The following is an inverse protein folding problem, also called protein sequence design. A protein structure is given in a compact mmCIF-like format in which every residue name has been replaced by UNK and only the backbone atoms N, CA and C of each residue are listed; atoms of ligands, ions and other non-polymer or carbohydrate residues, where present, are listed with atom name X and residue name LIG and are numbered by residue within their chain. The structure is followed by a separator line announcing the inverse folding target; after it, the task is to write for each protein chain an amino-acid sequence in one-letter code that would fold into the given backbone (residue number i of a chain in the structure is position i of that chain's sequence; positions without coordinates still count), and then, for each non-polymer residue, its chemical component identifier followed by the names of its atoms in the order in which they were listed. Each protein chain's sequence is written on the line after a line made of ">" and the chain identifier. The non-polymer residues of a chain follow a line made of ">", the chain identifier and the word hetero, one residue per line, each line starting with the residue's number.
data_IF_196782360443
#
_entry.id   IF_196782360443
#
_cell.length_a   1.000
_cell.length_b   1.000
_cell.length_c   1.000
_cell.angle_alpha   90.00
_cell.angle_beta   90.00
_cell.angle_gamma   90.00
#
_symmetry.space_group_name_H-M   'P 1'
#
loop_
_entity.id
_entity.type
_entity.pdbx_description
1 polymer ?
#
# COMPACT_ATOMS: atom_id res chain seq x y z
N UNK A 1 4.25 21.62 40.68
CA UNK A 1 2.86 21.59 39.77
C UNK A 1 3.07 20.62 39.07
N UNK A 2 2.81 19.62 39.37
CA UNK A 2 2.69 17.97 38.83
C UNK A 2 2.83 18.17 37.32
N UNK A 3 3.50 18.11 36.68
CA UNK A 3 3.75 17.47 35.03
C UNK A 3 1.83 17.09 34.85
N UNK A 4 1.86 17.75 33.87
CA UNK A 4 0.15 16.96 33.12
C UNK A 4 0.45 15.67 32.82
N UNK A 5 -0.46 14.80 33.31
CA UNK A 5 -0.56 13.05 32.90
C UNK A 5 -0.21 13.27 31.21
N UNK A 6 0.74 12.41 30.84
CA UNK A 6 1.14 12.27 29.35
C UNK A 6 0.11 11.29 28.86
N UNK A 7 -1.20 11.65 27.82
CA UNK A 7 -2.45 10.93 26.99
C UNK A 7 -1.24 9.81 26.48
N UNK A 8 -1.38 8.86 26.34
CA UNK A 8 -0.69 8.09 25.02
C UNK A 8 -1.58 7.62 24.42
N UNK A 9 -1.74 7.14 22.68
CA UNK A 9 -2.95 7.02 22.18
C UNK A 9 -2.22 6.27 21.26
N UNK A 10 -2.69 5.40 20.90
CA UNK A 10 -2.71 3.93 19.80
C UNK A 10 -3.80 4.29 18.79
N UNK A 11 -3.03 4.44 17.53
CA UNK A 11 -4.60 4.50 16.20
C UNK A 11 -4.51 3.50 15.39
N UNK A 12 -5.14 2.79 14.49
CA UNK A 12 -5.01 2.44 13.60
C UNK A 12 -6.40 2.00 12.61
N UNK A 13 -5.83 2.00 11.61
CA UNK A 13 -7.05 2.09 10.33
C UNK A 13 -6.91 0.74 9.02
N UNK A 14 -8.41 1.14 8.27
CA UNK A 14 -7.45 -0.20 6.82
C UNK A 14 -7.74 -1.41 7.44
N UNK A 15 -8.13 -2.04 8.69
CA UNK A 15 -8.09 -3.37 8.90
C UNK A 15 -8.89 -4.26 8.03
N UNK A 16 -9.68 -3.75 7.35
CA UNK A 16 -10.83 -5.05 6.16
C UNK A 16 -11.01 -6.35 6.98
N UNK A 17 -11.48 -6.16 8.09
CA UNK A 17 -11.79 -7.59 8.63
C UNK A 17 -12.79 -8.50 8.03
N UNK A 18 -13.52 -7.61 7.22
CA UNK A 18 -14.64 -8.65 6.77
C UNK A 18 -14.00 -9.27 5.42
N UNK A 19 -12.65 -9.33 5.26
CA UNK A 19 -11.66 -10.08 4.30
C UNK A 19 -10.96 -11.38 5.70
N UNK A 20 -10.76 -10.93 6.43
CA UNK A 20 -10.11 -11.80 7.59
C UNK A 20 -10.69 -12.46 8.19
N UNK A 21 -12.09 -12.72 8.64
CA UNK A 21 -12.92 -13.43 9.49
C UNK A 21 -12.89 -12.54 10.88
N UNK A 22 -12.57 -11.28 10.95
CA UNK A 22 -12.97 -11.06 12.52
C UNK A 22 -12.23 -11.11 13.77
N UNK A 23 -11.04 -11.67 12.66
CA UNK A 23 -9.67 -12.56 13.99
C UNK A 23 -8.91 -11.62 14.96
N UNK A 24 -8.41 -10.46 13.78
CA UNK A 24 -7.55 -9.68 14.24
C UNK A 24 -7.25 -9.11 16.39
N UNK A 25 -6.07 -9.21 16.25
CA UNK A 25 -5.73 -8.94 17.31
C UNK A 25 -4.56 -7.96 17.41
N UNK A 26 -4.26 -7.26 18.52
CA UNK A 26 -3.22 -6.44 18.81
C UNK A 26 -2.61 -5.75 19.96
N UNK A 27 -1.36 -5.95 20.00
CA UNK A 27 -0.63 -5.24 21.13
C UNK A 27 -1.14 -4.21 22.14
N UNK A 28 -1.69 -4.13 23.24
CA UNK A 28 -1.98 -2.31 23.86
C UNK A 28 -0.90 -2.07 23.58
N UNK A 29 -0.39 -0.71 23.22
CA UNK A 29 0.56 -0.40 23.64
C UNK A 29 0.61 1.62 23.98
N UNK A 30 -1.01 1.59 24.36
CA UNK A 30 -1.57 2.55 25.13
C UNK A 30 -2.60 2.41 25.51
N UNK A 31 -3.51 3.44 26.21
CA UNK A 31 -5.19 2.85 26.94
C UNK A 31 -5.93 3.23 26.50
N UNK A 32 -5.82 4.22 25.17
CA UNK A 32 -6.63 4.81 24.14
C UNK A 32 -6.69 4.14 22.92
N UNK A 33 -7.49 3.71 21.88
CA UNK A 33 -7.39 2.94 20.68
C UNK A 33 -8.13 3.71 20.27
N UNK A 34 -7.40 4.54 18.62
CA UNK A 34 -8.34 5.03 17.41
C UNK A 34 -8.29 4.39 16.32
N UNK A 35 -9.83 4.09 16.04
CA UNK A 35 -10.19 2.94 14.71
C UNK A 35 -9.91 3.80 13.86
N UNK A 36 -9.63 4.39 12.80
CA UNK A 36 -9.75 5.75 11.68
C UNK A 36 -10.37 5.04 10.72
N UNK A 37 -11.64 4.02 10.68
CA UNK A 37 -11.92 3.50 9.56
C UNK A 37 -11.57 2.20 8.84
N UNK A 38 -12.15 1.80 8.16
CA UNK A 38 -12.28 0.51 7.31
C UNK A 38 -11.64 -0.31 8.04
N UNK A 39 -12.41 -0.41 9.19
CA UNK A 39 -12.07 -1.85 10.11
C UNK A 39 -12.87 -2.94 9.86
N UNK A 40 -13.51 -2.89 8.98
CA UNK A 40 -14.75 -4.11 8.77
C UNK A 40 -16.18 -3.23 8.04
N UNK A 41 -17.05 -4.52 8.22
CA UNK A 41 -18.56 -3.60 7.44
C UNK A 41 -19.18 -3.72 8.30
N UNK A 42 -20.79 -2.30 8.64
CA UNK A 42 -21.71 -2.75 10.01
C UNK A 42 -22.34 -4.00 9.35
N UNK A 43 -23.01 -4.37 8.56
CA UNK A 43 -23.66 -5.27 8.12
C UNK A 43 -23.44 -6.81 8.40
N UNK A 44 -22.07 -7.04 8.59
CA UNK A 44 -21.61 -8.11 9.34
C UNK A 44 -21.65 -8.06 10.85
N UNK A 45 -22.59 -7.56 11.44
CA UNK A 45 -22.60 -7.36 12.99
C UNK A 45 -22.37 -7.81 14.10
N UNK A 46 -22.59 -9.19 14.50
CA UNK A 46 -21.95 -10.10 15.36
C UNK A 46 -20.61 -10.27 15.16
N UNK A 47 -19.80 -10.25 14.21
CA UNK A 47 -18.51 -10.70 14.14
C UNK A 47 -17.73 -9.16 14.18
N UNK A 48 -18.29 -7.80 13.84
CA UNK A 48 -17.75 -6.51 13.87
C UNK A 48 -17.85 -6.28 15.91
N UNK A 49 -18.96 -6.67 16.45
CA UNK A 49 -19.21 -6.57 17.76
C UNK A 49 -18.34 -7.45 18.52
N UNK A 50 -18.59 -8.49 17.79
CA UNK A 50 -16.96 -9.26 18.53
C UNK A 50 -15.71 -8.56 18.47
N UNK A 51 -15.36 -8.32 17.56
CA UNK A 51 -14.14 -7.53 17.09
C UNK A 51 -13.91 -6.28 18.54
N UNK A 52 -15.17 -5.72 18.23
CA UNK A 52 -14.99 -4.46 19.28
C UNK A 52 -15.16 -5.20 20.59
N UNK A 53 -15.78 -6.00 21.03
CA UNK A 53 -15.52 -6.26 22.42
C UNK A 53 -13.97 -6.62 23.26
N UNK A 54 -13.82 -7.25 22.00
CA UNK A 54 -11.97 -7.43 22.24
C UNK A 54 -11.37 -6.40 22.52
N UNK A 55 -10.94 -5.67 21.66
CA UNK A 55 -10.60 -3.94 21.76
C UNK A 55 -10.94 -3.49 23.08
N UNK A 56 -12.65 -3.63 23.36
CA UNK A 56 -12.81 -3.02 24.70
C UNK A 56 -12.70 -3.54 25.87
N UNK A 57 -12.56 -5.05 26.03
CA UNK A 57 -11.80 -5.57 27.21
C UNK A 57 -10.52 -4.93 27.09
N UNK A 58 -9.58 -5.18 26.47
CA UNK A 58 -8.12 -4.24 26.21
C UNK A 58 -8.22 -2.82 26.40
N UNK A 59 -8.13 -2.00 26.22
CA UNK A 59 -8.45 -0.60 26.29
C UNK A 59 -9.26 -0.13 27.18
N UNK A 60 -8.70 1.17 27.62
CA UNK A 60 -9.84 1.75 28.23
C UNK A 60 -11.32 2.69 27.77
N UNK A 61 -10.72 3.13 26.32
CA UNK A 61 -11.18 3.93 25.23
C UNK A 61 -11.19 3.33 24.16
N UNK A 62 -11.65 3.29 23.35
CA UNK A 62 -11.84 2.79 21.69
C UNK A 62 -12.66 3.84 21.26
N UNK A 63 -12.16 4.84 20.01
CA UNK A 63 -12.74 5.67 19.39
C UNK A 63 -12.93 5.14 18.00
N UNK A 64 -13.91 5.34 17.42
CA UNK A 64 -14.36 4.63 16.41
C UNK A 64 -14.88 5.89 15.28
N UNK A 65 -14.18 6.04 14.32
CA UNK A 65 -14.63 6.50 13.26
C UNK A 65 -14.87 5.72 12.08
N UNK A 66 -16.21 5.74 11.06
CA UNK A 66 -16.80 5.10 9.76
C UNK A 66 -15.34 5.45 8.75
N UNK A 67 -15.16 4.22 7.86
CA UNK A 67 -14.38 4.84 6.65
C UNK A 67 -15.97 4.42 5.76
N UNK A 68 -15.40 4.45 4.26
CA UNK A 68 -16.12 3.92 3.13
C UNK A 68 -16.96 1.79 3.59
N UNK A 69 -15.74 1.29 3.56
CA UNK A 69 -16.10 -0.17 4.27
C UNK A 69 -17.52 -0.71 5.25
N UNK A 70 -17.26 0.42 6.02
CA UNK A 70 -18.58 -0.17 7.09
C UNK A 70 -19.61 0.37 6.68
N UNK A 71 -19.87 1.27 5.10
CA UNK A 71 -21.36 1.18 4.77
C UNK A 71 -21.47 0.09 3.75
N UNK A 72 -20.89 -0.76 3.41
CA UNK A 72 -20.92 -1.91 1.85
C UNK A 72 -21.81 -2.57 2.48
N UNK A 73 -22.82 -2.78 1.63
CA UNK A 73 -23.80 -3.83 1.35
C UNK A 73 -25.01 -3.04 2.30
N UNK A 74 -25.34 -1.78 2.66
CA UNK A 74 -26.39 -1.23 3.23
C UNK A 74 -25.98 -0.33 2.97
N UNK A 75 -27.28 0.73 3.26
CA UNK A 75 -27.22 2.22 3.18
C UNK A 75 -26.59 3.05 4.24
N UNK A 76 -26.57 4.19 4.01
CA UNK A 76 -25.72 4.93 4.91
C UNK A 76 -26.05 4.93 6.36
N UNK A 77 -28.03 4.98 6.53
CA UNK A 77 -28.26 5.34 7.66
C UNK A 77 -28.57 4.39 8.05
N UNK A 78 -28.79 2.76 7.43
CA UNK A 78 -28.63 1.88 7.90
C UNK A 78 -27.47 1.45 8.73
N UNK A 79 -26.34 1.78 8.11
CA UNK A 79 -24.86 1.96 8.87
C UNK A 79 -25.29 2.78 10.00
N UNK A 80 -24.73 3.55 10.12
CA UNK A 80 -25.02 4.82 11.39
C UNK A 80 -26.32 4.08 12.06
N UNK A 81 -27.07 3.79 12.21
CA UNK A 81 -28.02 2.71 13.56
C UNK A 81 -26.91 1.72 13.93
N UNK A 82 -26.69 1.13 12.65
CA UNK A 82 -25.88 -0.19 13.34
C UNK A 82 -24.63 0.65 14.08
N UNK A 83 -24.09 1.43 13.87
CA UNK A 83 -23.15 2.17 14.86
C UNK A 83 -23.26 2.92 15.86
N UNK A 84 -24.82 3.05 15.72
CA UNK A 84 -25.15 3.32 17.51
C UNK A 84 -25.30 2.19 18.48
N UNK A 85 -26.33 1.87 17.84
CA UNK A 85 -26.63 -0.18 18.36
C UNK A 85 -24.90 -0.51 18.91
N UNK A 86 -23.78 -0.55 18.09
CA UNK A 86 -22.65 -1.15 18.66
C UNK A 86 -22.26 -0.09 19.82
N UNK A 87 -22.45 1.26 20.34
CA UNK A 87 -22.06 1.74 21.17
C UNK A 87 -22.54 1.39 22.79
N UNK A 88 -23.98 1.13 22.24
CA UNK A 88 -24.74 0.46 23.50
C UNK A 88 -24.84 -0.84 23.84
N UNK A 89 -24.25 -1.31 22.96
CA UNK A 89 -23.75 -3.48 23.22
C UNK A 89 -23.21 -3.68 24.42
N UNK A 90 -23.96 -4.53 25.76
CA UNK A 90 -23.58 -4.20 26.79
C UNK A 90 -22.08 -5.24 26.93
N UNK A 91 -21.75 -6.16 25.82
CA UNK A 91 -20.50 -6.45 25.89
C UNK A 91 -19.06 -5.81 25.34
N UNK A 92 -19.52 -4.39 25.43
CA UNK A 92 -18.56 -2.98 24.85
C UNK A 92 -18.82 -2.68 26.13
N UNK A 93 -19.71 -2.91 27.40
CA UNK A 93 -19.26 -2.07 28.80
C UNK A 93 -19.05 -0.31 28.71
N UNK A 94 -19.72 -0.04 27.92
CA UNK A 94 -19.24 1.30 27.70
C UNK A 94 -18.35 2.17 27.31
N UNK A 95 -17.19 1.83 27.04
CA UNK A 95 -16.02 2.23 26.38
C UNK A 95 -15.83 2.14 24.70
N UNK A 96 -16.71 2.27 23.80
CA UNK A 96 -16.45 2.76 22.66
C UNK A 96 -17.27 3.95 22.67
N UNK A 97 -16.83 4.71 21.54
CA UNK A 97 -17.45 5.97 21.45
C UNK A 97 -17.51 6.07 19.75
N UNK A 98 -18.83 5.75 18.92
CA UNK A 98 -18.20 6.35 17.38
C UNK A 98 -18.48 8.12 17.84
N UNK A 99 -17.30 8.54 16.39
CA UNK A 99 -17.59 9.76 16.04
C UNK A 99 -18.37 10.17 14.87
N UNK A 100 -19.26 10.36 14.65
CA UNK A 100 -19.17 10.85 13.02
C UNK A 100 -20.08 12.16 13.41
N UNK A 101 -18.97 13.44 13.25
CA UNK A 101 -19.13 14.74 13.29
C UNK A 101 -19.74 15.20 14.69
N UNK A 102 -18.77 14.32 15.69
CA UNK A 102 -18.48 14.24 16.83
C UNK A 102 -17.23 14.68 17.72
N UNK A 103 -17.26 14.75 19.00
CA UNK A 103 -16.12 15.09 19.94
C UNK A 103 -15.98 14.33 20.76
N UNK A 104 -14.59 14.02 21.11
CA UNK A 104 -14.37 13.29 22.91
C UNK A 104 -13.62 13.93 23.64
N UNK A 105 -13.73 14.40 24.70
CA UNK A 105 -12.72 15.33 25.69
C UNK A 105 -11.83 14.26 26.32
N UNK A 106 -10.59 14.48 26.18
CA UNK A 106 -9.71 13.61 26.91
C UNK A 106 -8.69 14.17 28.53
N UNK A 107 -9.43 14.59 29.66
CA UNK A 107 -9.60 14.92 30.47
C UNK A 107 -9.25 16.59 30.31
N UNK A 108 -8.92 17.83 30.87
CA UNK A 108 -9.09 19.23 30.42
C UNK A 108 -8.21 19.77 29.72
N UNK A 109 -7.17 18.81 28.76
CA UNK A 109 -6.20 19.39 27.80
C UNK A 109 -6.34 18.73 26.25
N UNK A 110 -6.64 17.45 26.07
CA UNK A 110 -6.71 17.18 24.82
C UNK A 110 -8.23 17.04 24.11
N UNK A 111 -9.07 17.39 22.99
CA UNK A 111 -10.15 16.92 22.89
C UNK A 111 -9.59 15.88 21.23
N UNK A 112 -10.75 14.91 20.98
CA UNK A 112 -10.80 14.31 19.56
C UNK A 112 -11.59 14.92 19.01
N UNK A 113 -11.46 15.19 17.65
CA UNK A 113 -12.37 15.19 16.77
C UNK A 113 -12.66 14.45 15.87
N UNK A 114 -14.04 13.54 15.43
CA UNK A 114 -14.07 12.50 14.52
C UNK A 114 -15.25 12.87 13.28
N UNK A 115 -14.73 12.57 12.56
CA UNK A 115 -15.55 12.09 10.99
C UNK A 115 -15.39 11.66 9.60
N UNK A 116 -16.12 11.21 8.65
CA UNK A 116 -15.30 10.38 7.70
C UNK A 116 -14.42 11.13 7.14
N UNK A 117 -15.22 12.46 6.60
CA UNK A 117 -14.54 13.13 5.43
C UNK A 117 -14.63 13.26 4.83
N UNK A 118 -15.61 12.33 3.61
CA UNK A 118 -15.87 11.97 2.85
C UNK A 118 -14.97 12.88 1.22
N UNK A 119 -13.88 12.63 0.40
CA UNK A 119 -13.49 13.79 -0.84
C UNK A 119 -14.80 14.60 -1.16
N UNK A 120 -14.40 15.31 -2.22
CA UNK A 120 -15.28 16.08 -3.70
C UNK A 120 -15.20 15.32 -4.52
N UNK A 121 -15.98 14.69 -5.19
CA UNK A 121 -15.62 13.76 -6.64
C UNK A 121 -16.25 14.40 -7.84
N UNK A 122 -16.04 15.07 -8.47
CA UNK A 122 -16.52 14.88 -9.93
C UNK A 122 -17.27 13.96 -10.64
N UNK A 123 -18.34 14.28 -10.81
CA UNK A 123 -19.46 13.37 -11.08
C UNK A 123 -18.74 12.14 -12.96
N UNK A 124 -17.92 12.84 -13.06
CA UNK A 124 -16.97 11.82 -14.24
C UNK A 124 -16.15 10.31 -13.74
N UNK A 125 -16.16 11.15 -12.29
CA UNK A 125 -15.47 10.23 -11.82
C UNK A 125 -15.93 8.71 -11.01
N UNK A 126 -16.87 8.63 -11.03
CA UNK A 126 -18.12 8.05 -10.27
C UNK A 126 -17.70 6.49 -10.47
N UNK A 127 -16.64 6.18 -11.29
CA UNK A 127 -16.42 4.78 -11.53
C UNK A 127 -14.66 4.63 -11.21
N UNK A 128 -14.24 5.48 -10.51
CA UNK A 128 -13.09 5.53 -9.61
C UNK A 128 -12.90 4.77 -8.69
N UNK A 129 -14.38 4.59 -7.72
CA UNK A 129 -14.65 4.17 -6.42
C UNK A 129 -15.78 3.12 -6.47
N UNK A 130 -15.74 2.27 -6.03
CA UNK A 130 -16.55 1.02 -5.67
C UNK A 130 -17.51 1.63 -4.75
N UNK A 131 -17.67 2.96 -3.60
CA UNK A 131 -18.56 3.05 -2.59
C UNK A 131 -19.99 3.45 -3.50
N UNK A 132 -20.06 3.98 -4.99
CA UNK A 132 -21.60 3.93 -5.84
C UNK A 132 -21.92 2.99 -5.85
N UNK A 133 -21.02 1.50 -5.98
CA UNK A 133 -21.71 0.51 -6.19
C UNK A 133 -22.53 -0.82 -5.10
N UNK A 134 -21.49 -0.17 -4.09
CA UNK A 134 -21.48 -0.63 -2.90
C UNK A 134 -22.38 -0.52 -1.80
N UNK A 135 -22.63 0.94 -1.42
CA UNK A 135 -23.36 1.24 -0.45
C UNK A 135 -24.39 1.74 -1.11
N UNK A 136 -25.75 1.26 -0.22
CA UNK A 136 -26.87 1.10 -1.39
C UNK A 136 -27.55 2.46 -0.88
N UNK A 137 -28.25 2.78 -2.55
CA UNK A 137 -28.74 3.81 -2.44
C UNK A 137 -27.61 5.40 -2.47
N UNK A 138 -26.64 4.73 -2.42
CA UNK A 138 -24.78 6.27 -2.28
C UNK A 138 -24.88 6.64 -3.78
N UNK A 139 -25.02 8.20 -3.66
CA UNK A 139 -25.02 8.92 -5.33
C UNK A 139 -23.63 10.02 -5.31
N UNK A 140 -22.99 10.41 -6.06
CA UNK A 140 -22.08 11.31 -5.86
C UNK A 140 -22.40 12.32 -5.16
N UNK A 141 -23.75 13.24 -5.55
CA UNK A 141 -24.20 14.08 -4.93
C UNK A 141 -24.09 13.78 -3.37
N UNK A 142 -24.79 12.47 -3.19
CA UNK A 142 -25.15 12.92 -1.43
C UNK A 142 -23.65 12.28 -0.61
N UNK A 143 -22.36 11.88 -1.33
CA UNK A 143 -21.08 11.77 -1.34
C UNK A 143 -20.59 13.38 -1.18
N UNK A 144 -20.79 14.03 -2.02
CA UNK A 144 -20.14 15.06 -2.09
C UNK A 144 -20.58 16.20 -1.27
N UNK A 145 -22.19 16.12 -0.61
CA UNK A 145 -22.90 16.61 0.28
C UNK A 145 -22.32 16.57 1.71
N UNK A 146 -22.18 15.32 1.88
CA UNK A 146 -21.72 14.56 3.31
C UNK A 146 -20.02 15.32 3.01
N UNK A 147 -19.18 15.43 2.47
CA UNK A 147 -18.00 16.05 2.82
C UNK A 147 -18.32 17.67 2.80
N UNK A 148 -19.08 18.15 2.04
CA UNK A 148 -19.30 19.68 2.90
C UNK A 148 -19.95 19.78 4.22
N UNK A 149 -20.70 18.87 4.94
CA UNK A 149 -21.35 18.76 5.83
C UNK A 149 -20.01 18.27 7.07
N UNK A 150 -18.92 17.34 6.52
CA UNK A 150 -17.98 17.31 7.25
C UNK A 150 -17.07 18.61 7.37
N UNK A 151 -16.53 18.71 6.21
CA UNK A 151 -15.53 20.02 6.24
C UNK A 151 -16.12 21.27 7.23
N UNK A 152 -17.66 21.79 6.96
CA UNK A 152 -18.18 23.31 7.86
C UNK A 152 -18.25 22.54 9.20
N UNK A 153 -18.38 21.24 9.51
CA UNK A 153 -18.57 20.60 10.97
C UNK A 153 -17.09 20.99 11.51
N UNK A 154 -16.12 20.72 10.51
CA UNK A 154 -14.83 21.00 11.43
C UNK A 154 -14.29 21.91 11.55
N UNK A 155 -14.97 22.89 10.47
CA UNK A 155 -13.98 24.13 10.51
C UNK A 155 -14.87 24.84 12.07
N UNK A 156 -16.17 24.77 12.10
CA UNK A 156 -17.43 25.44 13.15
C UNK A 156 -16.35 24.70 14.43
N UNK A 157 -15.99 23.61 14.76
CA UNK A 157 -15.69 23.24 15.93
C UNK A 157 -14.41 23.56 16.45
N UNK A 158 -13.04 23.74 14.88
CA UNK A 158 -12.09 24.13 15.37
C UNK A 158 -12.21 25.74 15.88
N UNK A 159 -13.26 26.57 15.09
CA UNK A 159 -13.33 27.46 15.58
C UNK A 159 -13.41 28.00 16.74
N UNK A 160 -14.45 27.04 17.38
CA UNK A 160 -14.94 27.02 18.58
C UNK A 160 -13.96 26.93 19.68
N UNK A 161 -13.24 26.08 19.48
CA UNK A 161 -12.00 25.64 20.26
C UNK A 161 -11.40 26.11 20.02
N UNK A 162 -10.88 26.57 19.50
CA UNK A 162 -9.69 28.69 19.53
C UNK A 162 -10.26 29.16 19.96
N UNK A 163 -11.22 29.30 19.95
CA UNK A 163 -12.09 30.72 20.60
C UNK A 163 -12.15 30.75 22.32
N UNK A 164 -12.56 29.26 22.64
CA UNK A 164 -13.30 29.43 24.07
C UNK A 164 -12.28 28.21 24.90
N UNK A 165 -11.38 26.96 24.27
CA UNK A 165 -10.97 26.14 24.78
C UNK A 165 -9.53 26.19 24.29
N UNK A 166 -8.85 27.72 23.55
CA UNK A 166 -7.65 27.48 23.56
C UNK A 166 -6.08 26.82 24.27
N UNK A 167 -6.83 26.59 25.37
CA UNK A 167 -5.38 26.04 25.76
C UNK A 167 -5.59 24.12 25.56
N UNK A 168 -6.42 23.32 25.01
CA UNK A 168 -6.69 22.25 24.52
C UNK A 168 -5.95 21.88 23.25
N UNK A 169 -5.03 20.77 23.10
CA UNK A 169 -4.94 20.28 22.27
C UNK A 169 -5.51 19.26 21.20
N UNK A 170 -5.83 19.65 20.30
CA UNK A 170 -6.53 18.89 18.96
C UNK A 170 -6.26 18.33 18.36
N UNK A 171 -6.79 16.83 18.55
CA UNK A 171 -6.72 15.57 17.84
C UNK A 171 -7.62 15.57 16.63
N UNK A 172 -7.15 15.60 15.25
CA UNK A 172 -8.69 15.13 13.94
C UNK A 172 -8.27 14.22 13.67
N UNK A 173 -8.99 13.52 13.43
CA UNK A 173 -9.41 11.82 12.97
C UNK A 173 -10.41 12.05 12.37
N UNK A 174 -10.02 11.33 10.64
CA UNK A 174 -10.84 10.94 9.69
C UNK A 174 -10.41 9.45 9.05
N UNK A 175 -11.18 9.54 8.09
CA UNK A 175 -10.73 8.12 7.31
C UNK A 175 -10.52 8.60 6.13
N UNK A 176 -10.70 9.67 5.16
CA UNK A 176 -9.91 9.65 4.05
C UNK A 176 -9.11 11.04 4.17
N UNK A 177 -7.91 11.24 3.33
CA UNK A 177 -6.92 11.67 3.70
C UNK A 177 -7.50 13.26 3.48
N UNK A 178 -6.70 14.27 4.13
CA UNK A 178 -6.87 15.37 3.74
C UNK A 178 -6.19 16.74 3.02
N UNK A 179 -5.64 16.01 2.76
CA UNK A 179 -4.42 16.92 1.42
C UNK A 179 -4.24 15.40 0.52
N UNK A 180 -3.88 15.94 -1.37
CA UNK A 180 -3.67 15.48 -1.78
C UNK A 180 -2.28 14.88 -1.92
N UNK A 181 -1.01 15.28 -1.43
CA UNK A 181 0.11 15.89 -1.71
C UNK A 181 0.81 14.34 -0.75
N UNK A 182 1.97 13.88 -0.71
CA UNK A 182 2.80 12.77 -0.21
C UNK A 182 1.65 12.10 1.19
N UNK A 183 0.33 12.01 1.02
CA UNK A 183 -0.13 10.96 1.82
C UNK A 183 -1.01 9.45 1.16
N UNK A 184 -0.66 9.69 -0.61
CA UNK A 184 -1.23 8.33 -0.82
C UNK A 184 0.74 7.80 -1.63
N UNK A 185 0.86 7.01 -2.17
CA UNK A 185 1.98 6.58 -3.51
C UNK A 185 1.96 7.35 -3.91
N UNK A 186 3.21 8.04 -4.15
CA UNK A 186 3.53 9.42 -5.39
C UNK A 186 3.43 8.66 -6.56
N UNK A 187 3.18 7.79 -7.08
CA UNK A 187 2.42 7.64 -8.56
C UNK A 187 1.03 7.97 -8.49
N UNK A 188 0.55 7.88 -7.39
CA UNK A 188 -1.55 8.50 -7.04
C UNK A 188 -1.16 9.67 -6.64
N UNK A 189 -0.80 10.04 -6.63
CA UNK A 189 -0.63 11.74 -6.40
C UNK A 189 -0.91 12.86 -7.05
N UNK A 190 -2.16 13.44 -6.97
CA UNK A 190 -2.52 14.45 -7.61
C UNK A 190 -2.88 14.12 -8.85
N UNK A 191 -3.54 12.51 -9.00
CA UNK A 191 -3.94 12.09 -10.46
C UNK A 191 -6.07 12.67 -10.41
N UNK A 192 -6.39 12.11 -11.76
CA UNK A 192 -8.06 12.53 -11.24
C UNK A 192 -8.62 11.48 -10.24
N UNK A 193 -8.19 10.38 -10.27
CA UNK A 193 -8.43 8.98 -9.12
C UNK A 193 -8.16 9.95 -8.04
N UNK A 194 -7.24 10.67 -7.21
CA UNK A 194 -6.70 10.74 -5.93
C UNK A 194 -7.86 11.37 -5.54
N UNK A 195 -9.34 12.09 -6.25
CA UNK A 195 -9.89 12.85 -5.54
C UNK A 195 -10.93 11.71 -4.86
N UNK A 196 -10.79 10.28 -5.06
CA UNK A 196 -11.83 9.05 -4.62
C UNK A 196 -11.07 9.40 -3.39
N UNK A 197 -10.02 9.91 -2.83
CA UNK A 197 -9.44 9.11 -1.75
C UNK A 197 -8.90 10.45 -0.87
N UNK A 198 -8.55 11.32 -1.18
CA UNK A 198 -8.20 12.76 -0.58
C UNK A 198 -9.15 14.00 -0.89
N UNK A 199 -8.95 14.93 -0.11
CA UNK A 199 -9.61 15.99 -0.02
C UNK A 199 -8.90 17.19 0.04
N UNK A 200 -8.99 18.90 0.13
CA UNK A 200 -8.25 19.57 0.30
C UNK A 200 -8.89 20.15 1.59
N UNK A 201 -9.15 19.61 2.37
CA UNK A 201 -9.68 20.01 4.12
C UNK A 201 -8.61 20.30 4.81
N UNK A 202 -7.35 19.91 4.90
CA UNK A 202 -6.06 20.55 5.34
C UNK A 202 -5.89 22.24 4.72
N UNK A 203 -5.93 22.13 3.69
CA UNK A 203 -5.38 23.12 2.72
C UNK A 203 -6.73 24.49 3.86
N UNK A 204 -7.60 24.38 3.09
CA UNK A 204 -8.90 25.07 3.59
C UNK A 204 -9.12 25.37 4.82
N UNK A 205 -9.06 24.59 5.86
CA UNK A 205 -9.22 24.82 7.28
C UNK A 205 -7.87 25.57 7.91
N UNK A 206 -6.52 25.23 6.92
CA UNK A 206 -5.35 26.57 7.02
C UNK A 206 -5.87 28.02 6.92
N UNK A 207 -5.91 27.88 5.87
CA UNK A 207 -6.33 29.61 5.02
C UNK A 207 -7.16 30.34 6.09
N UNK A 208 -8.60 29.24 6.81
CA UNK A 208 -9.26 30.06 7.84
C UNK A 208 -8.51 30.14 9.54
N UNK A 209 -7.40 29.57 9.29
CA UNK A 209 -6.68 29.97 10.63
C UNK A 209 -7.22 29.17 11.81
N UNK A 210 -7.87 27.87 10.86
CA UNK A 210 -8.68 27.05 12.47
C UNK A 210 -7.56 26.10 12.64
N UNK A 211 -6.49 25.56 11.86
CA UNK A 211 -6.01 24.56 13.07
C UNK A 211 -4.86 25.04 13.88
N UNK A 212 -4.86 26.24 14.35
CA UNK A 212 -3.90 26.62 15.36
C UNK A 212 -3.75 26.11 16.43
N UNK A 213 -5.18 25.44 17.29
CA UNK A 213 -4.71 24.53 18.38
C UNK A 213 -4.58 22.94 17.66
N UNK A 214 -4.34 22.51 16.42
CA UNK A 214 -4.47 21.25 15.95
C UNK A 214 -3.04 20.77 16.30
N UNK A 215 -2.78 19.67 16.71
CA UNK A 215 -1.79 18.90 17.03
C UNK A 215 -1.25 17.95 16.03
N UNK A 216 -2.59 17.13 15.91
CA UNK A 216 -2.21 16.01 15.15
C UNK A 216 -3.19 15.52 14.21
N UNK A 217 -3.46 15.03 12.95
CA UNK A 217 -4.36 14.68 12.17
C UNK A 217 -4.22 13.41 11.84
N UNK A 218 -5.41 12.27 12.47
CA UNK A 218 -4.98 11.15 11.85
C UNK A 218 -6.10 10.73 10.83
N UNK A 219 -5.82 10.21 9.69
CA UNK A 219 -6.35 9.42 8.12
C UNK A 219 -6.19 7.66 7.96
N UNK A 220 -6.75 7.40 7.09
CA UNK A 220 -6.44 5.82 6.46
C UNK A 220 -6.81 6.50 5.04
N UNK A 221 -7.26 5.02 4.56
CA UNK A 221 -7.89 5.09 3.33
C UNK A 221 -7.05 4.76 2.30
N UNK A 222 -5.89 5.49 1.80
CA UNK A 222 -5.10 5.71 0.89
C UNK A 222 -4.35 4.59 0.71
N UNK A 223 -4.44 3.70 2.00
CA UNK A 223 -3.21 2.34 2.17
C UNK A 223 -1.86 2.82 2.26
N UNK A 224 -1.52 4.13 2.31
CA UNK A 224 -0.01 4.71 2.51
C UNK A 224 0.27 5.16 3.91
N UNK A 225 0.81 4.53 4.68
CA UNK A 225 1.61 5.08 6.06
C UNK A 225 2.19 6.36 5.92
N UNK A 226 1.98 7.42 6.63
CA UNK A 226 3.11 8.59 6.63
C UNK A 226 2.95 9.38 8.04
N UNK A 227 3.99 9.58 7.96
CA UNK A 227 4.40 10.66 9.36
C UNK A 227 4.91 11.75 8.68
N UNK A 228 4.14 12.53 8.54
CA UNK A 228 4.71 14.15 8.12
C UNK A 228 4.27 15.53 9.23
N UNK A 229 4.46 16.32 9.08
CA UNK A 229 4.49 17.91 9.61
C UNK A 229 4.19 18.45 8.33
N UNK A 230 2.73 19.28 8.60
CA UNK A 230 2.04 19.96 7.96
C UNK A 230 2.40 21.30 8.33
N UNK A 231 3.48 22.40 8.35
CA UNK A 231 2.99 23.77 9.40
C UNK A 231 3.16 23.34 10.78
N UNK A 232 2.26 23.46 11.84
CA UNK A 232 2.32 22.91 12.77
C UNK A 232 1.75 21.46 12.85
N UNK A 233 0.86 20.64 12.29
CA UNK A 233 0.18 19.99 12.47
C UNK A 233 0.95 18.66 12.07
N UNK A 234 0.72 17.61 12.96
CA UNK A 234 1.73 16.13 12.79
C UNK A 234 0.12 15.40 11.74
N UNK A 235 0.59 15.56 10.52
CA UNK A 235 -0.49 14.15 9.44
C UNK A 235 0.55 12.82 9.71
N UNK A 236 -0.44 11.97 10.14
CA UNK A 236 -0.33 10.56 10.44
C UNK A 236 -1.74 9.40 10.14
N UNK A 237 -0.74 8.09 9.55
CA UNK A 237 -1.52 7.04 9.75
C UNK A 237 -1.33 6.10 9.90
N UNK A 238 -1.60 5.25 10.13
CA UNK A 238 -1.15 3.59 10.66
C UNK A 238 -2.45 2.69 9.60
N UNK A 239 -2.24 2.71 8.93
CA UNK A 239 -3.21 1.71 7.78
C UNK A 239 -2.91 0.64 7.97
N UNK A 240 -3.68 -0.78 8.47
CA UNK A 240 -3.01 -2.28 8.22
C UNK A 240 -3.11 -1.84 6.97
N UNK A 241 -2.35 -1.96 5.57
CA UNK A 241 -2.58 -2.10 4.59
C UNK A 241 -3.52 -3.41 4.43
N UNK A 242 -4.25 -3.47 3.11
CA UNK A 242 -4.73 -4.98 2.91
C UNK A 242 -3.74 -6.15 2.40
N UNK A 243 -2.59 -5.76 2.66
CA UNK A 243 -1.35 -6.47 2.45
C UNK A 243 -0.74 -6.78 4.37
N UNK A 244 -1.67 -7.17 5.01
CA UNK A 244 -0.49 -8.25 6.20
C UNK A 244 0.79 -8.41 5.86
N UNK A 245 1.63 -7.58 6.20
CA UNK A 245 3.15 -7.93 6.56
C UNK A 245 4.20 -6.82 6.19
N UNK A 246 3.60 -5.30 5.85
CA UNK A 246 4.82 -4.29 5.31
C UNK A 246 5.27 -4.93 3.87
N UNK A 247 4.57 -5.95 3.43
CA UNK A 247 4.83 -7.04 2.23
C UNK A 247 3.44 -6.81 1.43
N UNK A 248 3.41 -6.34 0.32
CA UNK A 248 2.70 -6.78 -0.95
C UNK A 248 2.01 -8.35 -0.47
N UNK A 249 0.92 -8.83 -1.00
CA UNK A 249 0.98 -9.91 -1.28
C UNK A 249 1.66 -10.97 -1.81
N UNK A 250 2.16 -9.89 -3.17
CA UNK A 250 3.29 -11.16 -3.55
C UNK A 250 4.16 -10.92 -3.21
N UNK A 251 4.55 -10.43 -2.49
CA UNK A 251 5.75 -9.93 -1.61
C UNK A 251 6.06 -11.17 -0.63
N UNK A 252 4.75 -11.23 0.37
CA UNK A 252 4.99 -12.35 1.01
C UNK A 252 4.93 -13.86 0.36
N UNK A 253 4.14 -13.84 -1.05
CA UNK A 253 4.40 -15.67 -1.95
C UNK A 253 5.84 -15.32 -2.17
N UNK A 254 6.34 -14.21 -2.22
CA UNK A 254 7.75 -14.29 -2.38
C UNK A 254 8.85 -14.48 -1.70
N UNK A 255 8.65 -13.93 -0.51
CA UNK A 255 9.21 -14.28 0.79
C UNK A 255 9.16 -15.97 1.38
N UNK A 256 7.26 -16.44 1.26
CA UNK A 256 7.47 -17.83 1.63
C UNK A 256 8.38 -18.79 0.79
N UNK A 257 8.37 -18.48 -0.60
CA UNK A 257 8.99 -19.31 -1.23
C UNK A 257 10.51 -19.25 -1.25
N UNK A 258 11.05 -17.81 -1.45
CA UNK A 258 12.47 -17.60 -0.74
C UNK A 258 13.07 -18.72 0.20
N UNK A 259 12.30 -18.13 1.61
CA UNK A 259 12.27 -19.14 2.41
C UNK A 259 12.40 -20.77 2.43
N UNK A 260 11.76 -20.76 1.68
CA UNK A 260 11.53 -22.55 1.75
C UNK A 260 12.57 -23.15 0.84
N UNK A 261 12.93 -22.36 0.00
CA UNK A 261 14.17 -22.56 -1.47
C UNK A 261 15.32 -22.31 -0.30
N UNK A 262 15.22 -21.48 0.64
CA UNK A 262 16.77 -21.17 1.12
C UNK A 262 17.20 -21.84 2.33
N UNK A 263 16.39 -22.60 3.02
CA UNK A 263 16.05 -23.64 4.08
C UNK A 263 16.73 -25.05 3.49
N UNK A 264 16.58 -24.89 2.32
CA UNK A 264 17.17 -26.34 1.14
C UNK A 264 18.30 -26.00 0.27
N UNK A 265 19.03 -24.88 1.11
CA UNK A 265 20.27 -24.82 0.20
C UNK A 265 20.09 -24.64 -1.51
N UNK A 266 18.66 -23.57 -1.56
CA UNK A 266 18.48 -22.83 -3.22
C UNK A 266 18.41 -21.59 -2.69
N UNK A 267 19.33 -20.88 -3.22
CA UNK A 267 19.27 -19.45 -3.65
C UNK A 267 18.67 -18.84 -4.75
N UNK A 268 17.83 -17.64 -4.39
CA UNK A 268 16.99 -16.81 -4.75
C UNK A 268 16.70 -15.35 -5.00
N UNK A 269 16.27 -14.99 -5.84
CA UNK A 269 15.73 -13.84 -6.12
C UNK A 269 14.69 -13.19 -6.44
N UNK A 270 13.94 -12.17 -6.10
CA UNK A 270 12.73 -12.09 -7.59
C UNK A 270 12.85 -11.29 -8.56
N UNK A 271 12.47 -11.35 -9.38
CA UNK A 271 12.65 -10.58 -10.67
C UNK A 271 11.58 -9.98 -11.54
N UNK A 272 11.53 -9.60 -12.53
CA UNK A 272 10.27 -9.34 -13.40
C UNK A 272 9.71 -8.14 -13.46
N UNK A 273 8.48 -7.72 -13.13
CA UNK A 273 7.44 -6.70 -13.13
C UNK A 273 7.60 -6.52 -12.03
N UNK A 274 7.59 -7.10 -10.21
CA UNK A 274 8.08 -7.02 -8.99
C UNK A 274 10.12 -6.37 -9.02
N UNK A 275 10.49 -6.95 -9.26
CA UNK A 275 11.88 -6.16 -9.36
C UNK A 275 12.35 -4.90 -10.21
N UNK A 276 11.30 -4.82 -11.06
CA UNK A 276 10.95 -3.09 -11.82
C UNK A 276 10.66 -2.21 -11.42
N UNK A 277 9.60 -2.54 -10.44
CA UNK A 277 8.88 -2.00 -9.65
C UNK A 277 9.66 -1.09 -8.62
N UNK A 278 10.41 -2.37 -7.75
CA UNK A 278 11.28 -1.97 -6.62
C UNK A 278 12.69 -0.68 -7.37
N UNK A 279 12.58 -0.55 -8.52
CA UNK A 279 13.52 0.41 -9.10
C UNK A 279 12.49 1.71 -9.48
N UNK A 280 11.64 1.74 -9.32
CA UNK A 280 10.72 3.03 -9.72
C UNK A 280 10.13 2.97 -10.78
N UNK A 281 9.97 1.50 -11.77
CA UNK A 281 9.14 1.52 -13.17
C UNK A 281 7.75 1.34 -12.41
N UNK A 282 7.17 2.04 -13.17
CA UNK A 282 5.46 1.87 -13.04
C UNK A 282 4.47 0.79 -13.54
N UNK A 283 4.72 -0.13 -12.86
CA UNK A 283 3.98 -1.43 -13.51
C UNK A 283 2.72 -2.09 -12.35
N UNK A 284 1.84 -2.83 -13.25
CA UNK A 284 1.06 -3.81 -12.70
C UNK A 284 1.73 -4.81 -12.66
N UNK A 285 1.82 -5.75 -11.66
CA UNK A 285 2.15 -7.23 -11.09
C UNK A 285 1.17 -8.08 -11.68
N UNK A 286 1.78 -8.64 -12.68
CA UNK A 286 0.83 -10.02 -13.84
C UNK A 286 1.17 -11.34 -12.90
N UNK A 287 2.57 -11.78 -12.53
CA UNK A 287 3.08 -13.12 -12.11
C UNK A 287 4.27 -12.45 -10.97
N UNK A 288 4.57 -13.80 -10.17
CA UNK A 288 5.71 -13.96 -9.28
C UNK A 288 6.95 -14.43 -10.08
N UNK A 289 7.94 -13.51 -10.00
CA UNK A 289 8.87 -14.39 -10.97
C UNK A 289 10.35 -14.78 -9.85
N UNK A 290 10.77 -16.08 -9.41
CA UNK A 290 12.14 -16.17 -8.70
C UNK A 290 12.85 -16.43 -9.80
N UNK A 291 14.24 -15.86 -10.03
CA UNK A 291 15.40 -16.17 -10.52
C UNK A 291 16.32 -17.07 -9.25
N UNK A 292 16.70 -18.06 -9.66
CA UNK A 292 17.93 -19.25 -9.00
C UNK A 292 18.76 -19.85 -10.04
N UNK A 293 19.81 -20.35 -9.17
CA UNK A 293 20.72 -20.83 -10.31
C UNK A 293 20.18 -22.03 -11.29
N UNK A 294 20.38 -21.67 -12.60
CA UNK A 294 20.10 -23.23 -13.45
C UNK A 294 20.31 -24.62 -12.63
N UNK A 295 21.49 -25.03 -12.13
CA UNK A 295 21.63 -26.15 -12.06
C UNK A 295 20.57 -26.95 -10.84
N UNK A 296 19.78 -25.34 -9.70
CA UNK A 296 18.94 -25.55 -8.63
C UNK A 296 17.34 -25.59 -9.05
N UNK A 297 16.99 -25.43 -10.87
CA UNK A 297 15.90 -25.35 -11.05
C UNK A 297 15.21 -26.53 -10.98
N UNK A 298 14.87 -27.53 -11.06
CA UNK A 298 14.58 -28.86 -10.69
C UNK A 298 14.47 -29.14 -8.85
N UNK A 299 15.23 -28.67 -8.60
CA UNK A 299 15.05 -28.89 -7.46
C UNK A 299 14.39 -27.66 -6.42
N UNK A 300 14.36 -26.55 -6.81
CA UNK A 300 13.58 -25.62 -6.42
C UNK A 300 11.78 -25.57 -6.85
N UNK A 301 11.88 -26.75 -8.30
CA UNK A 301 10.47 -26.93 -8.51
C UNK A 301 9.99 -28.35 -7.84
N UNK A 302 10.27 -29.26 -7.01
CA UNK A 302 10.26 -30.02 -6.14
C UNK A 302 9.85 -29.51 -4.88
N UNK A 303 10.66 -28.84 -4.21
CA UNK A 303 10.45 -28.22 -3.19
C UNK A 303 8.87 -27.04 -3.02
N UNK A 304 9.02 -26.44 -4.18
CA UNK A 304 7.73 -25.47 -4.12
C UNK A 304 6.45 -26.52 -4.04
N UNK A 305 6.50 -27.28 -5.31
CA UNK A 305 5.75 -28.10 -5.75
C UNK A 305 4.72 -29.31 -4.47
N UNK A 306 6.09 -29.46 -3.33
CA UNK A 306 5.74 -30.12 -2.19
C UNK A 306 4.90 -29.50 -1.16
N UNK A 307 4.61 -28.24 -1.74
CA UNK A 307 4.06 -27.21 -1.06
C UNK A 307 2.47 -27.08 -1.74
N UNK A 308 1.50 -28.07 -2.19
CA UNK A 308 0.72 -28.20 -3.10
C UNK A 308 -1.00 -27.57 -2.40
N UNK A 309 -0.83 -27.17 -1.15
CA UNK A 309 -1.74 -25.87 -0.31
C UNK A 309 -1.54 -24.33 -0.72
N UNK A 310 0.09 -24.19 -1.08
CA UNK A 310 0.11 -22.99 -1.50
C UNK A 310 0.63 -22.41 -2.85
N UNK A 311 1.38 -23.29 -3.42
CA UNK A 311 2.14 -23.55 -5.05
C UNK A 311 1.44 -24.94 -6.01
N UNK A 312 0.71 -24.79 -6.21
CA UNK A 312 0.08 -26.01 -7.45
C UNK A 312 1.22 -25.99 -8.51
N UNK A 313 1.47 -26.94 -9.04
CA UNK A 313 2.99 -26.98 -10.14
C UNK A 313 2.20 -26.96 -10.97
N UNK A 314 2.26 -26.53 -12.24
CA UNK A 314 1.20 -26.39 -13.55
C UNK A 314 2.81 -27.00 -14.47
N UNK A 315 2.25 -27.42 -15.88
CA UNK A 315 3.43 -27.96 -16.91
C UNK A 315 4.49 -26.86 -17.15
N UNK A 316 5.63 -26.77 -17.06
CA UNK A 316 6.76 -26.05 -17.66
C UNK A 316 6.08 -25.14 -18.90
N UNK A 317 6.25 -23.42 -18.99
CA UNK A 317 6.25 -22.78 -20.06
C UNK A 317 6.89 -23.33 -21.39
N UNK A 318 6.18 -23.66 -22.28
CA UNK A 318 6.69 -24.04 -23.60
C UNK A 318 7.10 -23.03 -24.39
N UNK A 319 5.46 -22.09 -24.40
CA UNK A 319 5.63 -21.05 -25.59
C UNK A 319 5.24 -20.08 -24.32
N UNK A 320 6.22 -18.97 -24.64
CA UNK A 320 5.72 -17.92 -23.54
C UNK A 320 4.99 -16.96 -24.55
N UNK A 321 4.55 -15.65 -23.95
CA UNK A 321 3.91 -14.60 -24.48
C UNK A 321 4.93 -13.80 -25.70
N UNK A 322 4.54 -12.95 -26.43
CA UNK A 322 5.81 -11.88 -27.42
C UNK A 322 6.09 -11.38 -26.33
N UNK A 323 5.96 -10.86 -25.10
CA UNK A 323 6.15 -9.81 -24.39
C UNK A 323 7.03 -10.42 -23.15
N UNK A 324 7.07 -11.64 -22.74
CA UNK A 324 8.05 -12.71 -21.80
C UNK A 324 8.93 -14.04 -22.42
N UNK A 325 9.57 -13.61 -23.48
CA UNK A 325 10.18 -14.57 -24.02
C UNK A 325 11.41 -15.54 -23.14
N UNK A 326 11.59 -14.58 -22.38
CA UNK A 326 12.43 -15.47 -21.58
C UNK A 326 12.31 -16.52 -20.40
N UNK A 327 10.63 -16.59 -20.41
CA UNK A 327 10.07 -17.25 -20.00
C UNK A 327 9.70 -18.51 -20.32
N UNK A 328 10.93 -18.93 -21.21
CA UNK A 328 10.76 -19.98 -22.17
C UNK A 328 11.59 -21.45 -21.15
N UNK A 329 10.64 -22.60 -20.72
CA UNK A 329 10.93 -23.28 -20.21
C UNK A 329 10.82 -22.96 -18.57
N UNK A 330 10.38 -22.47 -18.53
CA UNK A 330 10.38 -21.24 -16.77
C UNK A 330 9.29 -22.90 -16.03
N UNK A 331 9.48 -23.12 -14.75
CA UNK A 331 9.35 -23.87 -14.19
C UNK A 331 7.63 -23.16 -13.36
N UNK A 332 6.36 -23.48 -13.11
CA UNK A 332 5.23 -22.33 -13.30
C UNK A 332 4.52 -23.32 -12.40
N UNK A 333 3.85 -22.23 -11.55
CA UNK A 333 3.13 -22.54 -10.32
C UNK A 333 1.81 -21.57 -10.06
N UNK A 334 0.46 -22.55 -10.46
CA UNK A 334 -0.69 -21.61 -9.73
C UNK A 334 -0.33 -21.23 -7.86
N UNK A 335 -0.75 -19.81 -7.63
CA UNK A 335 -0.36 -19.51 -6.34
C UNK A 335 -1.67 -19.98 -5.91
N UNK A 336 -1.82 -20.82 -5.02
CA UNK A 336 -3.40 -21.24 -4.14
C UNK A 336 -3.83 -19.78 -3.30
N UNK A 337 -4.90 -19.59 -3.07
CA UNK A 337 -5.34 -18.50 -2.76
C UNK A 337 -5.40 -17.48 -2.90
N UNK A 338 -4.73 -16.87 -4.23
CA UNK A 338 -5.17 -15.81 -5.05
C UNK A 338 -6.17 -15.49 -5.89
N UNK A 339 -6.85 -14.55 -5.79
CA UNK A 339 -8.17 -14.37 -6.22
C UNK A 339 -8.37 -13.54 -7.75
N UNK A 340 -6.95 -14.04 -8.08
CA UNK A 340 -6.76 -13.19 -9.67
C UNK A 340 -6.33 -14.49 -10.71
N UNK A 341 -6.28 -15.69 -10.17
CA UNK A 341 -5.40 -17.04 -10.76
C UNK A 341 -3.95 -16.45 -11.37
N UNK A 342 -3.31 -15.90 -10.20
CA UNK A 342 -1.82 -15.44 -10.50
C UNK A 342 -1.29 -16.91 -10.33
N UNK A 343 0.18 -16.38 -11.09
CA UNK A 343 1.01 -17.61 -11.21
C UNK A 343 2.72 -17.17 -10.89
N UNK A 344 3.70 -18.66 -10.15
CA UNK A 344 4.63 -18.07 -10.06
C UNK A 344 5.60 -18.83 -10.85
N UNK A 345 6.32 -18.15 -11.25
CA UNK A 345 8.00 -18.61 -12.05
C UNK A 345 8.91 -19.37 -11.77
N UNK A 346 9.34 -19.96 -11.74
CA UNK A 346 10.85 -20.32 -11.43
C UNK A 346 11.96 -19.85 -12.74
N UNK A 347 12.81 -19.25 -13.12
CA UNK A 347 13.49 -18.56 -14.31
C UNK A 347 14.86 -19.28 -13.08
N UNK A 348 16.19 -19.22 -14.24
CA UNK A 348 17.13 -19.44 -13.95
C UNK A 348 17.87 -18.14 -14.52
N UNK A 349 18.98 -18.42 -13.61
CA UNK A 349 20.53 -17.34 -13.88
C UNK A 349 20.60 -17.44 -15.39
N UNK A 350 20.89 -18.65 -16.14
CA UNK A 350 21.41 -18.16 -17.77
C UNK A 350 19.34 -17.81 -18.49
N UNK A 351 18.62 -17.65 -18.16
CA UNK A 351 17.37 -17.93 -19.16
C UNK A 351 17.43 -16.09 -18.67
N UNK A 352 17.78 -15.22 -17.57
CA UNK A 352 17.88 -14.02 -17.85
C UNK A 352 19.23 -13.52 -17.79
N UNK A 353 20.48 -14.26 -18.13
CA UNK A 353 21.27 -13.07 -17.67
C UNK A 353 21.97 -12.77 -16.48
N UNK A 354 21.44 -13.46 -15.45
CA UNK A 354 21.46 -12.64 -14.33
C UNK A 354 22.50 -13.40 -13.42
N UNK A 355 23.24 -12.20 -13.01
CA UNK A 355 24.11 -12.69 -12.08
C UNK A 355 24.09 -12.62 -10.64
N UNK A 356 23.47 -13.92 -9.95
CA UNK A 356 23.25 -13.88 -8.93
C UNK A 356 24.14 -13.62 -7.52
N UNK A 357 25.04 -13.26 -7.53
CA UNK A 357 26.69 -13.38 -6.49
C UNK A 357 26.26 -11.97 -5.61
N UNK A 358 25.69 -10.70 -6.39
CA UNK A 358 25.80 -9.43 -5.46
C UNK A 358 24.43 -8.73 -5.18
N UNK A 359 23.54 -9.53 -4.67
CA UNK A 359 21.99 -8.94 -4.44
C UNK A 359 21.77 -8.54 -3.26
N UNK A 360 20.52 -7.68 -3.61
CA UNK A 360 20.24 -6.38 -2.33
C UNK A 360 19.10 -7.60 -1.58
N UNK A 361 19.01 -7.21 0.03
CA UNK A 361 18.40 -7.89 0.63
C UNK A 361 17.84 -7.00 1.37
N UNK A 362 15.83 -7.19 1.79
CA UNK A 362 15.56 -5.72 2.16
C UNK A 362 14.83 -6.53 3.59
N UNK A 363 15.52 -6.05 4.73
CA UNK A 363 15.33 -6.01 6.06
C UNK A 363 14.54 -5.13 6.73
N UNK A 364 13.23 -6.16 6.69
CA UNK A 364 12.53 -5.47 7.91
C UNK A 364 11.95 -6.50 8.92
N UNK A 365 13.23 -5.92 9.47
CA UNK A 365 13.34 -6.94 11.64
C UNK A 365 12.01 -6.48 12.30
N UNK A 366 10.92 -7.49 12.08
CA UNK A 366 10.18 -8.01 13.42
C UNK A 366 10.52 -8.86 13.85
N UNK A 367 10.30 -10.04 15.08
CA UNK A 367 11.06 -11.03 15.58
C UNK A 367 11.82 -12.21 14.94
N UNK A 368 13.01 -11.83 15.42
CA UNK A 368 14.58 -12.57 16.06
C UNK A 368 14.80 -13.81 14.54
N UNK A 369 14.15 -13.91 13.41
CA UNK A 369 14.22 -14.53 12.42
C UNK A 369 14.25 -13.67 10.91
N UNK A 370 15.53 -12.60 11.50
CA UNK A 370 15.17 -11.56 9.77
C UNK A 370 15.76 -12.17 8.81
N UNK A 371 14.39 -12.72 7.94
CA UNK A 371 14.42 -13.12 6.38
C UNK A 371 13.28 -12.11 5.31
N UNK A 372 14.41 -11.30 5.03
CA UNK A 372 14.11 -10.06 3.99
C UNK A 372 13.49 -10.87 2.37
N UNK A 373 13.01 -10.13 1.64
CA UNK A 373 12.75 -10.13 0.07
C UNK A 373 14.27 -10.10 -0.50
N UNK A 374 14.58 -10.90 -1.36
CA UNK A 374 15.92 -10.60 -2.09
C UNK A 374 15.65 -10.05 -3.62
N UNK A 375 16.06 -9.58 -3.68
CA UNK A 375 15.96 -8.71 -4.81
C UNK A 375 17.85 -9.05 -5.86
N UNK A 376 17.91 -8.63 -7.24
CA UNK A 376 19.04 -8.45 -7.68
C UNK A 376 19.37 -6.87 -7.24
N UNK A 377 20.81 -6.62 -7.57
CA UNK A 377 20.88 -5.16 -7.73
C UNK A 377 20.48 -4.38 -8.93
N UNK A 378 20.18 -3.17 -8.62
CA UNK A 378 19.94 -2.24 -10.20
C UNK A 378 20.77 -2.84 -11.20
N UNK A 379 22.31 -2.77 -11.05
CA UNK A 379 23.56 -2.88 -11.60
C UNK A 379 23.62 -4.58 -12.71
N UNK A 380 22.95 -5.25 -11.76
CA UNK A 380 23.05 -6.86 -11.96
C UNK A 380 21.43 -7.01 -12.65
N UNK A 381 20.44 -6.44 -12.88
CA UNK A 381 19.48 -6.42 -13.45
C UNK A 381 19.52 -5.36 -14.93
N UNK A 382 19.95 -4.57 -14.55
CA UNK A 382 20.42 -3.59 -15.65
C UNK A 382 20.67 -4.55 -17.17
N UNK A 383 22.31 -5.10 -16.29
CA UNK A 383 23.42 -6.05 -16.92
C UNK A 383 22.29 -7.39 -17.73
N UNK A 384 22.01 -8.06 -17.33
CA UNK A 384 21.04 -9.24 -17.28
C UNK A 384 20.31 -8.96 -18.70
N UNK A 385 19.36 -7.65 -18.49
CA UNK A 385 18.59 -7.22 -20.04
C UNK A 385 19.31 -6.97 -20.81
N UNK A 386 20.54 -6.15 -20.44
CA UNK A 386 21.49 -6.12 -21.86
C UNK A 386 21.99 -7.23 -22.49
N UNK A 387 22.72 -8.38 -21.27
CA UNK A 387 23.33 -8.98 -21.89
C UNK A 387 22.20 -9.98 -22.97
N UNK A 388 21.38 -10.13 -22.42
CA UNK A 388 20.28 -10.59 -23.09
C UNK A 388 19.61 -10.12 -24.66
N UNK A 389 19.85 -8.90 -24.22
CA UNK A 389 19.71 -8.04 -25.50
C UNK A 389 20.70 -8.05 -26.82
N UNK A 390 21.78 -8.31 -26.34
CA UNK A 390 22.76 -8.54 -26.86
C UNK A 390 23.25 -10.06 -27.49
N UNK A 391 22.81 -11.06 -26.77
CA UNK A 391 23.04 -12.23 -27.21
C UNK A 391 21.44 -12.56 -27.73
N UNK A 392 20.24 -11.75 -27.87
CA UNK A 392 19.47 -12.11 -28.78
C UNK A 392 19.32 -11.34 -30.53
N UNK A 393 20.25 -10.59 -30.15
CA UNK A 393 20.78 -9.79 -31.89
C UNK A 393 22.04 -10.90 -32.55
N UNK A 394 22.80 -11.62 -31.75
CA UNK A 394 23.99 -11.83 -32.18
C UNK A 394 23.47 -13.54 -32.81
N UNK A 395 22.02 -14.08 -32.53
CA UNK A 395 21.47 -15.08 -32.86
C UNK A 395 20.33 -14.86 -33.70
N UNK A 396 20.37 -13.48 -34.37
CA UNK A 396 19.14 -12.75 -35.35
C UNK A 396 17.45 -12.88 -34.68
N UNK A 397 17.38 -12.97 -33.49
CA UNK A 397 16.26 -12.95 -32.37
C UNK A 397 16.02 -11.42 -32.34
N UNK A 398 15.75 -10.91 -33.30
CA UNK A 398 14.77 -9.75 -32.49
C UNK A 398 14.22 -9.28 -32.11
N UNK A 399 13.10 -10.07 -32.08
CA UNK A 399 11.48 -10.09 -31.52
C UNK A 399 11.80 -10.06 -30.07
N UNK A 400 12.99 -11.17 -29.61
CA UNK A 400 12.79 -11.21 -27.82
C UNK A 400 13.85 -9.76 -27.95
N UNK A 401 15.36 -9.52 -28.84
CA UNK A 401 15.82 -8.72 -28.31
C UNK A 401 15.54 -7.15 -28.54
N UNK A 402 14.30 -6.63 -28.64
CA UNK A 402 13.32 -5.82 -28.73
C UNK A 402 12.76 -6.04 -27.39
N UNK A 403 12.48 -6.60 -26.68
CA UNK A 403 11.73 -7.30 -25.42
C UNK A 403 12.67 -6.67 -24.49
N UNK A 404 13.95 -7.43 -24.08
CA UNK A 404 14.73 -7.33 -23.32
C UNK A 404 15.18 -5.66 -23.81
N UNK A 405 15.03 -5.38 -25.23
CA UNK A 405 16.00 -3.71 -24.99
C UNK A 405 14.23 -2.74 -24.05
N UNK A 406 13.17 -3.08 -24.24
CA UNK A 406 12.45 -2.63 -23.77
C UNK A 406 12.43 -2.97 -22.34
N UNK A 407 12.73 -3.75 -21.24
CA UNK A 407 12.97 -3.62 -20.05
C UNK A 407 13.89 -3.26 -19.50
N UNK A 408 15.15 -2.92 -19.93
CA UNK A 408 16.38 -2.53 -19.90
C UNK A 408 16.24 -1.11 -20.14
N UNK A 409 15.35 -0.71 -20.58
CA UNK A 409 14.72 1.04 -20.99
C UNK A 409 13.78 1.54 -19.89
N UNK A 410 12.92 0.78 -19.25
CA UNK A 410 12.36 1.26 -18.13
C UNK A 410 13.29 0.99 -17.12
N UNK A 411 14.09 0.48 -17.02
CA UNK A 411 14.91 0.83 -15.76
C UNK A 411 15.95 1.64 -15.94
N UNK A 412 16.59 2.29 -17.32
CA UNK A 412 16.94 3.24 -17.34
C UNK A 412 16.29 4.68 -17.27
N UNK A 413 15.14 4.65 -17.82
CA UNK A 413 13.99 6.21 -17.06
C UNK A 413 13.62 6.07 -15.95
N UNK A 414 13.53 4.85 -15.08
CA UNK A 414 12.95 4.87 -13.60
C UNK A 414 14.17 5.23 -12.57
N UNK A 415 15.20 5.43 -12.75
CA UNK A 415 16.36 5.73 -12.04
C UNK A 415 16.88 6.91 -12.48
N UNK A 416 17.76 7.62 -11.31
CA UNK A 416 18.79 8.98 -11.72
C UNK A 416 20.10 8.47 -12.62
N UNK A 417 20.02 7.64 -13.57
CA UNK A 417 21.43 7.19 -13.80
C UNK A 417 21.85 8.29 -15.35
N UNK A 418 22.98 8.41 -15.51
CA UNK A 418 23.56 9.15 -15.95
C UNK A 418 25.04 8.62 -16.69
N UNK A 419 25.89 8.84 -18.11
CA UNK A 419 26.80 8.74 -18.81
C UNK A 419 27.91 8.27 -17.53
N UNK A 420 28.25 8.83 -16.53
CA UNK A 420 29.17 8.48 -15.55
C UNK A 420 28.55 7.34 -14.75
N UNK A 421 27.57 6.98 -14.42
CA UNK A 421 27.02 5.63 -14.01
C UNK A 421 27.50 4.73 -14.88
N UNK A 422 26.50 4.61 -15.70
CA UNK A 422 26.81 3.60 -17.12
C UNK A 422 28.32 3.08 -17.41
N UNK A 423 29.33 4.43 -17.08
CA UNK A 423 30.81 3.94 -17.37
C UNK A 423 31.25 3.48 -16.34
N UNK A 424 30.86 3.82 -14.99
CA UNK A 424 31.28 2.95 -13.59
C UNK A 424 30.68 1.54 -13.22
N UNK A 425 29.48 1.20 -13.70
CA UNK A 425 29.09 0.28 -13.91
C UNK A 425 28.94 -1.04 -14.62
N UNK A 426 29.12 -0.87 -15.98
CA UNK A 426 28.71 -1.25 -17.48
C UNK A 426 30.30 -1.70 -18.27
N UNK A 427 30.76 -2.77 -17.88
CA UNK A 427 32.44 -2.76 -18.20
C UNK A 427 32.50 -3.26 -19.51
N UNK A 428 31.63 -4.17 -20.41
CA UNK A 428 31.52 -4.70 -21.50
C UNK A 428 31.00 -3.06 -22.50
N UNK A 429 31.80 -3.22 -23.90
CA UNK A 429 31.19 -2.15 -24.56
C UNK A 429 30.34 -2.23 -25.24
N UNK A 430 29.58 -3.28 -25.73
CA UNK A 430 28.17 -3.63 -25.94
C UNK A 430 27.36 -3.08 -25.20
N UNK A 431 27.24 -3.35 -23.77
CA UNK A 431 26.32 -2.88 -22.98
C UNK A 431 26.22 -1.98 -22.63
N UNK A 432 27.66 -1.00 -22.78
CA UNK A 432 27.82 1.15 -22.18
C UNK A 432 26.83 1.26 -23.77
N UNK A 433 27.20 0.54 -24.89
CA UNK A 433 27.20 1.15 -26.10
C UNK A 433 25.05 1.33 -26.68
N UNK A 434 24.32 0.35 -26.06
CA UNK A 434 23.53 -0.07 -25.76
C UNK A 434 22.58 0.82 -24.80
N UNK A 435 23.13 0.83 -23.68
CA UNK A 435 22.62 1.43 -22.27
C UNK A 435 22.27 3.01 -22.64
N UNK A 436 23.60 4.00 -23.66
CA UNK A 436 23.91 5.00 -23.95
C UNK A 436 22.70 5.32 -25.09
N UNK A 437 22.32 4.78 -25.40
CA UNK A 437 21.21 4.72 -26.54
C UNK A 437 19.98 5.28 -26.16
N UNK A 438 19.32 4.16 -25.17
CA UNK A 438 18.38 4.12 -24.37
C UNK A 438 18.86 5.46 -23.68
N UNK A 439 19.53 6.03 -22.78
CA UNK A 439 19.90 7.16 -21.92
C UNK A 439 20.04 8.14 -23.10
N UNK A 440 20.22 8.37 -24.39
CA UNK A 440 19.85 9.84 -25.29
C UNK A 440 18.65 9.33 -25.56
N UNK A 441 17.87 8.17 -26.04
CA UNK A 441 16.34 8.20 -25.79
C UNK A 441 15.42 8.70 -24.59
N UNK A 442 16.19 8.61 -23.23
CA UNK A 442 15.47 9.10 -22.26
C UNK A 442 15.59 10.79 -21.93
N UNK A 443 16.61 11.21 -22.43
CA UNK A 443 16.96 12.89 -22.55
C UNK A 443 15.95 13.41 -23.41
N UNK A 444 15.43 12.73 -24.69
CA UNK A 444 14.74 13.47 -25.52
C UNK A 444 13.20 12.69 -24.75
N UNK A 445 12.93 12.12 -24.41
CA UNK A 445 11.77 11.81 -24.01
C UNK A 445 11.35 13.25 -23.06
N UNK A 446 12.29 13.04 -21.83
CA UNK A 446 11.91 14.11 -20.80
C UNK A 446 12.19 15.88 -21.44
N UNK A 447 12.54 16.27 -22.54
CA UNK A 447 12.71 17.19 -22.70
C UNK A 447 11.57 17.56 -23.87
N UNK A 448 10.99 16.73 -24.20
CA UNK A 448 9.43 16.53 -24.71
C UNK A 448 8.14 16.68 -23.72
N UNK A 449 8.63 16.61 -22.65
CA UNK A 449 7.50 16.44 -21.44
C UNK A 449 7.55 17.80 -20.61
N UNK A 450 6.90 18.92 -21.31
CA UNK A 450 6.56 20.29 -20.47
C UNK A 450 5.50 20.24 -19.51
N UNK A 451 6.15 19.63 -18.50
CA UNK A 451 5.10 19.81 -17.07
C UNK A 451 6.22 20.03 -15.89
N UNK A 452 6.30 21.72 -15.78
CA UNK A 452 7.14 22.49 -14.96
C UNK A 452 5.88 22.79 -14.28
#
# INVERSE_FOLDING_TARGET
>A
MGQPAKVTIQFMSDLHQERHGYSFTTLRRAPILILGGDIGRFIDYDHYRSLLSRFCAQFELVVLVAGNHEFYGSTRAQGLDAAQRLVEEPSIGGKLRFLNRDRIDLGSNITILGCTLHSHIAHRHKRLTNDFSRILGWSVEEHNEEHKKDLQWLQTSLNKLRQEEAHRRVIVVTHYAPMFKRVSHPLNELNDVSQCFSSTALEDLRRSSALTTTSHWVFGHTHWNVRLKVGKVHVVSNQMHNDHENLTWWQRKSKYAQQLLLRSGVWSVVTGDIALIRYGVDLAVHDIELCVYHDKRELAATLLGAQDTVYKRLPDLQDPDFYHPYKKNATRFQVCDSKAGLELYILTDQALSLDLTDQTVDSTAYDGLAVSVRYPTYKALLQGWLNSACAAMEIEDFNSGVVYMMQAERLVDSQNVDEAWLKEHLSKPDHYLQASILLRGKRRRTLGSSWT
#
